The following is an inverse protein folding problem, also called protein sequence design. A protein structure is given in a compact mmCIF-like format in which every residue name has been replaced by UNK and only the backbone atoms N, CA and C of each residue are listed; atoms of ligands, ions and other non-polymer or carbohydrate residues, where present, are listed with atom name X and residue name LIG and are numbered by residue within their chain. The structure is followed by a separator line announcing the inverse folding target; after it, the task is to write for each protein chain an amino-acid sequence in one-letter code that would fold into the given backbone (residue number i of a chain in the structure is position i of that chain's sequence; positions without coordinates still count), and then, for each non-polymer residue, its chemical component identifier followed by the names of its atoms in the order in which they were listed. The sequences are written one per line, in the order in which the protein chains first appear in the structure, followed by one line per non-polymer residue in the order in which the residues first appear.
data_IF_264527131123
#
_entry.id   IF_264527131123
#
_cell.length_a   1.000
_cell.length_b   1.000
_cell.length_c   1.000
_cell.angle_alpha   90.00
_cell.angle_beta   90.00
_cell.angle_gamma   90.00
#
_symmetry.space_group_name_H-M   'P 1'
#
loop_
_entity.id
_entity.type
_entity.pdbx_description
1 polymer ?
#
# COMPACT_ATOMS: atom_id res chain seq x y z
N UNK A 1 -1.70 14.72 1.55
CA UNK A 1 -1.39 13.97 0.17
C UNK A 1 -2.43 14.71 -1.12
N UNK A 2 -2.37 15.37 -2.20
CA UNK A 2 -3.51 16.03 -2.91
C UNK A 2 -3.82 15.36 -4.12
N UNK A 3 -4.80 14.95 -4.70
CA UNK A 3 -4.80 14.32 -5.69
C UNK A 3 -5.97 15.62 -6.52
N UNK A 4 -5.19 16.68 -7.27
CA UNK A 4 -6.06 17.76 -7.93
C UNK A 4 -6.92 17.39 -8.78
N UNK A 5 -6.81 16.51 -9.76
CA UNK A 5 -7.74 15.73 -10.81
C UNK A 5 -8.86 15.57 -10.03
N UNK A 6 -8.98 15.18 -8.61
CA UNK A 6 -10.18 14.51 -8.12
C UNK A 6 -10.82 15.40 -7.09
N UNK A 7 -10.40 16.55 -6.94
CA UNK A 7 -10.50 17.58 -5.97
C UNK A 7 -10.25 17.31 -4.24
N UNK A 8 -9.43 16.31 -4.40
CA UNK A 8 -9.12 15.79 -3.10
C UNK A 8 -8.14 16.55 -2.32
N UNK A 9 -7.76 16.39 -0.85
CA UNK A 9 -6.61 16.76 -0.12
C UNK A 9 -6.75 15.66 1.04
N UNK A 10 -5.74 15.20 1.41
CA UNK A 10 -5.68 14.11 2.75
C UNK A 10 -4.60 14.61 3.55
N UNK A 11 -5.25 14.54 4.95
CA UNK A 11 -4.19 15.28 5.94
C UNK A 11 -3.92 14.22 7.01
N UNK A 12 -3.66 13.99 8.08
CA UNK A 12 -3.32 13.35 9.26
C UNK A 12 -4.29 14.16 10.20
N UNK A 13 -4.60 15.61 10.38
CA UNK A 13 -5.29 16.06 10.84
C UNK A 13 -6.28 17.05 10.42
N UNK A 14 -7.40 17.07 10.34
CA UNK A 14 -8.23 15.64 10.74
C UNK A 14 -8.17 14.37 9.80
N UNK A 15 -7.49 13.25 10.84
CA UNK A 15 -7.46 12.09 10.35
C UNK A 15 -8.46 11.14 9.11
N UNK A 16 -8.66 11.22 7.72
CA UNK A 16 -9.69 10.60 7.29
C UNK A 16 -10.12 9.48 7.60
N UNK A 17 -11.50 9.06 7.85
CA UNK A 17 -12.21 8.29 8.01
C UNK A 17 -12.41 7.01 7.36
N UNK A 18 -11.80 5.89 7.86
CA UNK A 18 -11.91 4.31 6.38
C UNK A 18 -13.14 4.00 6.41
N UNK A 19 -13.97 4.04 5.21
CA UNK A 19 -15.22 3.36 5.00
C UNK A 19 -15.23 1.50 5.00
N UNK A 20 -16.02 1.22 5.74
CA UNK A 20 -16.54 -0.13 5.72
C UNK A 20 -16.06 -1.13 4.51
N UNK A 21 -15.19 -2.34 4.94
CA UNK A 21 -15.20 -3.01 3.50
C UNK A 21 -16.23 -3.92 2.82
N UNK A 22 -16.55 -3.39 1.68
CA UNK A 22 -17.80 -3.70 1.28
C UNK A 22 -17.55 -4.73 0.09
N UNK A 23 -16.68 -5.34 -0.38
CA UNK A 23 -16.06 -5.99 -1.28
C UNK A 23 -15.94 -7.67 -0.60
N UNK A 24 -16.56 -8.53 -1.20
CA UNK A 24 -15.68 -10.42 -0.61
C UNK A 24 -14.37 -10.25 -1.41
N UNK A 25 -13.93 -10.06 -2.28
CA UNK A 25 -12.84 -10.64 -3.13
C UNK A 25 -12.07 -8.71 -2.30
N UNK A 26 -10.79 -9.34 -1.49
CA UNK A 26 -10.32 -7.66 -1.95
C UNK A 26 -9.80 -6.79 -3.23
N UNK A 27 -9.31 -6.31 -3.66
CA UNK A 27 -8.85 -5.36 -4.47
C UNK A 27 -7.43 -5.13 -4.18
N UNK A 28 -6.58 -5.48 -4.82
CA UNK A 28 -4.86 -5.02 -4.84
C UNK A 28 -5.12 -4.37 -5.82
N UNK A 29 -4.39 -2.93 -5.23
CA UNK A 29 -3.38 -2.39 -6.52
C UNK A 29 -1.86 -2.08 -6.49
N UNK A 30 -1.57 -1.91 -7.50
CA UNK A 30 0.28 -1.79 -7.60
C UNK A 30 0.62 -1.22 -8.77
N UNK A 31 1.54 -0.97 -8.92
CA UNK A 31 2.42 -0.44 -10.00
C UNK A 31 1.92 -0.46 -11.45
N UNK A 32 1.74 0.69 -12.57
CA UNK A 32 1.90 0.25 -13.94
C UNK A 32 2.48 -0.53 -14.35
N UNK A 33 4.07 0.23 -14.28
CA UNK A 33 5.49 -0.17 -14.84
C UNK A 33 6.24 -0.73 -14.40
N UNK A 34 6.23 -1.65 -13.53
CA UNK A 34 7.04 -2.58 -12.71
C UNK A 34 6.05 -3.58 -12.98
N UNK A 35 7.49 -4.89 -12.89
CA UNK A 35 6.84 -5.94 -12.35
C UNK A 35 6.87 -7.01 -10.88
N UNK A 36 5.42 -6.42 -10.72
CA UNK A 36 4.94 -6.43 -9.75
C UNK A 36 5.14 -8.25 -8.53
N UNK A 37 6.02 -9.09 -8.67
CA UNK A 37 6.00 -10.34 -8.40
C UNK A 37 5.18 -10.57 -7.05
N UNK A 38 5.57 -10.17 -6.19
CA UNK A 38 4.77 -10.09 -5.01
C UNK A 38 3.25 -9.48 -4.52
N UNK A 39 3.14 -8.42 -5.57
CA UNK A 39 1.94 -8.34 -5.47
C UNK A 39 0.96 -9.13 -6.12
N UNK A 40 1.57 -9.89 -7.66
CA UNK A 40 0.79 -10.91 -8.29
C UNK A 40 0.63 -12.40 -7.33
N UNK A 41 1.91 -12.42 -6.25
CA UNK A 41 1.60 -13.51 -5.56
C UNK A 41 0.41 -13.75 -4.29
N UNK A 42 0.72 -12.54 -3.82
CA UNK A 42 -0.05 -11.77 -2.72
C UNK A 42 -2.22 -11.57 -3.14
N UNK A 43 -1.98 -11.23 -4.79
CA UNK A 43 -3.70 -11.24 -5.45
C UNK A 43 -4.01 -13.08 -5.75
N UNK A 44 -3.08 -13.79 -5.73
CA UNK A 44 -3.37 -15.08 -5.60
C UNK A 44 -3.64 -16.04 -4.65
N UNK A 45 -3.10 -15.59 -3.84
CA UNK A 45 -2.84 -15.98 -1.99
C UNK A 45 -4.67 -15.92 -1.67
N UNK A 46 -4.82 -14.66 -1.56
CA UNK A 46 -5.93 -13.98 -0.87
C UNK A 46 -7.41 -14.16 -2.09
N UNK A 47 -6.96 -14.36 -3.09
CA UNK A 47 -8.13 -14.30 -4.42
C UNK A 47 -8.19 -12.63 -4.67
N UNK A 48 -7.25 -11.50 -4.74
CA UNK A 48 -7.64 -10.36 -5.33
C UNK A 48 -8.05 -10.04 -6.33
N UNK A 49 -8.96 -9.37 -6.70
CA UNK A 49 -8.88 -8.23 -7.92
C UNK A 49 -7.90 -7.66 -7.95
N UNK A 50 -6.98 -7.42 -9.15
CA UNK A 50 -5.76 -6.43 -9.49
C UNK A 50 -6.07 -5.25 -10.30
N UNK A 51 -5.60 -4.17 -9.43
CA UNK A 51 -5.56 -2.83 -10.86
C UNK A 51 -4.75 -2.48 -10.87
N UNK A 52 -3.99 -1.96 -11.59
CA UNK A 52 -2.86 -1.25 -12.26
C UNK A 52 -2.62 0.39 -11.80
N UNK A 53 -2.13 1.20 -10.90
CA UNK A 53 -2.11 2.84 -11.73
C UNK A 53 -0.61 3.05 -11.09
N UNK A 54 -0.70 4.10 -11.67
CA UNK A 54 0.61 5.32 -11.38
C UNK A 54 0.44 6.36 -10.17
N UNK A 55 1.36 7.01 -9.75
CA UNK A 55 1.81 7.56 -8.38
C UNK A 55 1.24 6.73 -7.49
N UNK A 56 2.59 6.13 -6.29
CA UNK A 56 2.59 5.82 -5.11
C UNK A 56 2.16 6.98 -4.19
N UNK A 57 1.70 7.55 -4.27
CA UNK A 57 0.63 8.39 -3.37
C UNK A 57 -0.67 8.56 -3.74
N UNK A 58 -1.28 8.46 -4.84
CA UNK A 58 -2.52 7.78 -5.69
C UNK A 58 -2.61 6.14 -5.10
N UNK A 59 -2.13 5.76 -5.41
CA UNK A 59 -2.74 4.29 -4.97
C UNK A 59 -2.08 3.96 -3.28
N UNK A 60 -1.79 4.38 -2.53
CA UNK A 60 -1.85 4.45 -1.42
C UNK A 60 -3.41 5.58 -0.77
N UNK A 61 -3.66 6.79 -1.58
CA UNK A 61 -5.28 7.32 -1.08
C UNK A 61 -6.02 6.56 -1.82
N UNK A 62 -5.56 5.84 -2.74
CA UNK A 62 -7.25 4.54 -3.05
C UNK A 62 -7.76 3.38 -1.88
N UNK A 63 -6.64 3.05 -0.65
CA UNK A 63 -6.36 2.49 0.11
C UNK A 63 -7.19 3.16 0.92
N UNK A 64 -6.91 4.42 1.31
CA UNK A 64 -7.91 5.20 2.32
C UNK A 64 -9.25 5.29 2.09
N UNK A 65 -9.44 5.95 0.90
CA UNK A 65 -11.02 6.17 0.54
C UNK A 65 -11.98 5.00 0.28
N UNK A 66 -11.07 3.63 0.46
CA UNK A 66 -11.91 2.52 0.16
C UNK A 66 -11.85 1.76 -1.20
N UNK A 67 -11.18 2.42 -2.27
CA UNK A 67 -11.27 2.16 -3.50
C UNK A 67 -10.28 0.96 -3.47
N UNK A 68 -9.70 0.69 -3.15
CA UNK A 68 -8.65 -0.85 -3.15
C UNK A 68 -8.49 -0.97 -1.86
N UNK A 69 -8.38 -2.43 -1.30
CA UNK A 69 -8.09 -2.93 0.44
C UNK A 69 -6.43 -3.07 0.40
N UNK A 70 -5.65 -2.99 -0.25
CA UNK A 70 -3.82 -3.80 -0.46
C UNK A 70 -3.29 -2.55 -1.59
N UNK A 71 -1.87 -2.38 -0.76
CA UNK A 71 -1.41 -1.99 -1.91
C UNK A 71 0.51 -2.58 -1.59
N UNK A 72 1.10 -3.45 -2.28
CA UNK A 72 1.61 -3.63 -2.35
C UNK A 72 2.84 -3.02 -3.63
N UNK A 73 3.90 -2.67 -3.20
CA UNK A 73 5.16 -1.82 -3.92
C UNK A 73 6.53 -2.90 -3.89
N UNK A 74 6.93 -3.84 -4.56
CA UNK A 74 8.45 -3.90 -4.67
C UNK A 74 9.27 -3.50 -5.92
N UNK A 75 10.28 -3.61 -6.17
CA UNK A 75 11.15 -2.81 -7.04
C UNK A 75 11.72 -1.24 -6.65
N UNK A 76 11.32 -0.83 -5.44
CA UNK A 76 11.88 0.24 -5.16
C UNK A 76 11.34 1.75 -4.93
N UNK A 77 11.34 2.47 -4.62
CA UNK A 77 10.66 4.07 -4.30
C UNK A 77 12.26 4.59 -3.84
N UNK A 78 11.99 6.01 -3.62
CA UNK A 78 12.87 6.83 -2.71
C UNK A 78 11.67 7.66 -1.63
N UNK A 79 12.13 7.54 -0.58
CA UNK A 79 11.49 7.96 0.75
C UNK A 79 10.50 8.88 1.11
N UNK A 80 10.88 10.03 -0.06
CA UNK A 80 9.83 10.75 -0.40
C UNK A 80 8.65 10.86 -1.31
N UNK A 81 8.78 9.30 -1.80
CA UNK A 81 7.45 9.30 -2.58
C UNK A 81 6.43 8.29 -1.54
N UNK A 82 7.12 7.71 -0.37
CA UNK A 82 6.12 7.26 0.39
C UNK A 82 5.56 7.65 1.75
N UNK A 83 6.70 8.75 2.19
CA UNK A 83 6.51 9.38 3.66
C UNK A 83 5.30 10.52 3.75
N UNK A 84 4.58 10.96 2.96
CA UNK A 84 3.66 11.52 3.16
C UNK A 84 2.39 10.68 3.08
N UNK A 85 2.21 9.72 1.89
CA UNK A 85 1.38 8.47 2.17
C UNK A 85 1.14 7.85 2.95
N UNK A 86 2.17 7.26 3.76
CA UNK A 86 2.26 6.90 5.17
C UNK A 86 1.85 7.43 5.81
N UNK A 87 2.06 8.39 6.42
CA UNK A 87 1.70 9.61 7.41
C UNK A 87 0.05 9.67 7.47
N UNK A 88 -0.37 9.52 6.33
CA UNK A 88 -2.00 9.85 6.23
C UNK A 88 -2.68 8.39 6.30
N UNK A 89 -1.80 7.61 5.83
CA UNK A 89 -2.59 6.25 5.77
C UNK A 89 -2.59 5.41 7.57
N UNK A 90 -1.43 5.74 8.38
CA UNK A 90 -1.08 5.57 9.36
C UNK A 90 -2.34 6.15 10.39
N UNK A 91 -2.55 7.29 10.11
CA UNK A 91 -3.81 8.57 11.02
C UNK A 91 -4.95 8.20 10.65
N UNK A 92 -5.09 7.20 8.88
CA UNK A 92 -6.75 6.68 8.60
C UNK A 92 -6.80 5.32 9.91
N UNK A 93 -5.75 4.80 10.43
CA UNK A 93 -5.77 3.50 10.77
C UNK A 93 -5.71 2.27 10.31
N UNK A 94 -4.97 2.53 9.07
CA UNK A 94 -4.58 1.46 8.24
C UNK A 94 -2.58 0.89 8.40
N UNK A 95 -2.90 -0.68 7.99
CA UNK A 95 -1.80 -1.03 8.52
C UNK A 95 -0.71 -0.31 7.50
N UNK A 96 0.86 0.23 7.98
CA UNK A 96 1.90 0.21 7.01
C UNK A 96 3.46 -0.44 7.68
N UNK A 97 3.79 -0.84 6.40
CA UNK A 97 4.78 -1.73 6.72
C UNK A 97 5.80 -1.58 5.45
N UNK A 98 7.29 -2.00 5.61
CA UNK A 98 7.84 -2.67 4.70
C UNK A 98 7.29 -3.80 4.25
N UNK A 99 7.78 -4.70 3.28
CA UNK A 99 6.75 -5.87 2.47
C UNK A 99 7.48 -6.81 3.95
N UNK A 100 8.32 -7.18 4.09
CA UNK A 100 8.73 -7.88 5.65
C UNK A 100 7.79 -7.80 6.83
N UNK A 101 7.25 -7.11 7.29
CA UNK A 101 6.47 -6.66 7.75
C UNK A 101 7.00 -5.38 8.93
N UNK A 102 8.17 -4.90 8.76
CA UNK A 102 8.95 -3.99 9.64
C UNK A 102 9.04 -3.06 9.31
N UNK A 103 8.74 -1.72 10.38
CA UNK A 103 8.45 -0.32 10.50
C UNK A 103 9.10 0.00 9.28
N UNK A 104 8.28 1.28 8.18
CA UNK A 104 8.74 2.49 7.45
C UNK A 104 9.89 3.62 8.27
N UNK A 105 10.64 3.53 7.69
CA UNK A 105 12.19 4.24 8.66
C UNK A 105 12.29 5.22 7.54
N UNK A 106 12.21 6.32 7.92
CA UNK A 106 12.59 7.63 7.14
C UNK A 106 13.80 8.69 7.06
N UNK A 107 14.40 9.43 6.63
CA UNK A 107 15.19 10.74 6.89
C UNK A 107 16.51 9.73 6.98
N UNK A 108 16.74 8.54 6.18
CA UNK A 108 17.85 8.07 6.10
C UNK A 108 18.94 8.76 5.18
N UNK A 109 20.24 8.28 5.33
CA UNK A 109 21.50 8.96 4.41
C UNK A 109 20.96 8.42 3.46
N UNK A 110 21.23 7.35 2.95
CA UNK A 110 20.60 6.52 1.71
C UNK A 110 19.22 6.33 1.47
N UNK A 111 18.25 7.37 1.05
CA UNK A 111 16.83 7.73 0.55
C UNK A 111 16.13 6.71 0.01
N UNK A 112 17.02 5.31 -0.64
CA UNK A 112 16.20 4.45 -1.30
C UNK A 112 15.41 3.62 -0.28
N UNK A 113 14.48 3.02 -0.67
CA UNK A 113 13.62 2.36 -0.21
C UNK A 113 12.94 1.39 -1.05
N UNK A 114 13.37 -0.15 -0.46
CA UNK A 114 13.06 -1.48 -1.81
C UNK A 114 11.13 -1.17 -1.71
N UNK A 115 10.82 -1.37 -0.52
CA UNK A 115 9.47 -2.04 -0.47
C UNK A 115 8.39 -0.89 0.06
N UNK A 116 7.09 -1.31 -0.51
CA UNK A 116 6.19 -0.69 0.86
C UNK A 116 4.57 -1.27 0.67
N UNK A 117 4.21 -1.35 1.71
CA UNK A 117 2.98 -1.68 1.80
C UNK A 117 2.12 -0.95 2.96
N UNK A 118 0.70 -0.75 1.98
CA UNK A 118 -0.32 -0.71 2.70
C UNK A 118 -1.39 -1.07 2.23
N UNK A 119 -2.43 -1.71 3.77
CA UNK A 119 -3.50 -2.71 3.71
C UNK A 119 -4.24 -2.14 4.69
N UNK A 120 -5.75 -2.44 4.78
CA UNK A 120 -6.71 -2.46 6.00
C UNK A 120 -6.01 -3.46 7.38
N UNK A 121 -6.54 -3.50 8.21
CA UNK A 121 -5.78 -4.04 9.16
C UNK A 121 -6.11 -5.80 9.74
N UNK A 122 -7.77 -5.66 8.96
CA UNK A 122 -7.75 -7.29 8.62
C UNK A 122 -7.26 -7.98 8.07
N UNK A 123 -6.58 -7.16 6.88
CA UNK A 123 -6.09 -8.20 6.21
C UNK A 123 -4.31 -8.22 6.06
N UNK A 124 -3.75 -7.70 7.07
CA UNK A 124 -2.16 -7.52 7.27
C UNK A 124 -1.92 -8.84 7.62
N UNK A 125 -2.14 -9.79 8.04
CA UNK A 125 -1.32 -11.09 8.62
C UNK A 125 -1.47 -12.02 7.49
N UNK A 126 -2.59 -12.11 6.55
CA UNK A 126 -2.75 -13.10 5.23
C UNK A 126 -2.01 -12.44 4.39
N UNK A 127 -2.25 -11.17 4.08
CA UNK A 127 -0.63 -10.35 3.55
C UNK A 127 0.56 -10.89 3.66
N UNK A 128 1.00 -10.47 4.83
CA UNK A 128 2.30 -10.21 5.33
C UNK A 128 2.54 -12.35 5.06
N UNK A 129 1.67 -12.91 5.42
CA UNK A 129 1.52 -15.00 5.24
C UNK A 129 2.33 -14.74 3.51
N UNK A 130 1.46 -14.25 3.07
CA UNK A 130 1.56 -14.54 1.18
C UNK A 130 2.98 -13.23 0.79
N UNK A 131 3.36 -12.85 1.67
CA UNK A 131 4.51 -11.82 1.34
C UNK A 131 6.41 -12.85 1.82
N UNK A 132 5.87 -13.45 2.78
CA UNK A 132 6.85 -13.98 3.29
C UNK A 132 6.55 -15.86 2.77
N UNK A 133 5.83 -16.09 2.17
CA UNK A 133 5.84 -17.32 0.81
C UNK A 133 6.28 -16.73 -0.68
N UNK A 134 5.81 -15.76 -0.39
CA UNK A 134 6.49 -15.05 -2.10
C UNK A 134 8.08 -15.17 -1.90
N UNK A 135 8.47 -14.71 -1.00
CA UNK A 135 9.92 -14.33 -1.06
C UNK A 135 10.83 -16.03 -0.77
N UNK A 136 10.00 -17.12 -0.50
CA UNK A 136 10.91 -18.38 0.21
C UNK A 136 10.68 -18.88 -1.57
N UNK A 137 9.97 -18.76 -2.27
CA UNK A 137 10.03 -18.89 -3.91
C UNK A 137 10.81 -18.48 -4.69
N UNK A 138 11.43 -17.53 -4.56
CA UNK A 138 12.61 -16.77 -5.29
C UNK A 138 13.59 -16.91 -5.12
#
# INVERSE_FOLDING_TARGET
VSLPALGLVFATDPAPVLPPQQREQPRLITSRNRNPYSAVDVANALGCDAVRLGSAGAKAMAVVVGEADIYVHDGGMYQWDSAAPAAVALAAGLHVSRTDGSPMVFNERDPWLPDFLVCRQELAEPVLDALRASRRTR
#
